data_IF_776773848015
#
_entry.id   IF_776773848015
#
_cell.length_a   1.000
_cell.length_b   1.000
_cell.length_c   1.000
_cell.angle_alpha   90.00
_cell.angle_beta   90.00
_cell.angle_gamma   90.00
#
_symmetry.space_group_name_H-M   'P 1'
#
loop_
_entity.id
_entity.type
_entity.pdbx_description
1 polymer ?
#
# COMPACT_ATOMS: atom_id res chain seq x y z
N UNK A 1 13.97 2.79 25.10
CA UNK A 1 15.43 2.68 24.73
C UNK A 1 15.51 3.71 23.52
N UNK A 2 16.28 4.52 23.77
CA UNK A 2 16.91 5.38 22.51
C UNK A 2 18.00 4.64 21.61
N UNK A 3 17.76 4.13 20.25
CA UNK A 3 17.88 3.62 19.87
C UNK A 3 19.86 4.22 19.38
N UNK A 4 20.65 3.47 19.95
CA UNK A 4 21.95 3.67 19.89
C UNK A 4 22.42 4.78 19.00
N UNK A 5 22.00 4.08 17.28
CA UNK A 5 22.24 4.28 15.48
C UNK A 5 22.12 5.78 15.43
N UNK A 6 21.44 6.81 16.20
CA UNK A 6 20.81 8.07 16.41
C UNK A 6 22.19 8.70 16.29
N UNK A 7 23.10 8.03 17.03
CA UNK A 7 24.33 8.88 17.37
C UNK A 7 25.55 8.54 16.60
N UNK A 8 25.52 7.98 15.36
CA UNK A 8 26.66 7.64 14.28
C UNK A 8 26.12 8.29 13.39
N UNK A 9 26.94 9.06 12.44
CA UNK A 9 26.51 9.25 11.07
C UNK A 9 27.20 8.16 9.73
N UNK A 10 26.86 8.07 9.46
CA UNK A 10 26.99 7.16 8.07
C UNK A 10 28.60 7.37 7.62
N UNK A 11 29.54 7.72 7.45
CA UNK A 11 30.17 8.12 7.60
C UNK A 11 31.50 7.59 8.63
N UNK A 12 30.91 7.74 9.49
CA UNK A 12 31.56 7.21 10.95
C UNK A 12 31.60 6.04 11.33
N UNK A 13 30.56 5.27 10.92
CA UNK A 13 30.20 3.59 10.71
C UNK A 13 30.79 3.02 9.50
N UNK A 14 31.15 3.77 8.36
CA UNK A 14 32.21 3.57 7.26
C UNK A 14 33.54 3.47 7.68
N UNK A 15 33.80 4.33 8.28
CA UNK A 15 34.94 4.52 9.14
C UNK A 15 35.61 3.45 9.72
N UNK A 16 34.47 3.14 10.66
CA UNK A 16 34.62 1.68 11.84
C UNK A 16 34.56 0.57 11.05
N UNK A 17 33.98 0.15 10.22
CA UNK A 17 34.27 -0.76 9.00
C UNK A 17 35.35 -1.10 8.50
N UNK A 18 35.76 0.13 7.59
CA UNK A 18 36.98 0.51 6.79
C UNK A 18 38.21 -0.14 8.26
N UNK A 19 38.36 0.09 9.78
CA UNK A 19 39.59 -0.15 10.57
C UNK A 19 39.04 -1.15 11.38
N UNK A 20 37.78 -2.16 11.16
CA UNK A 20 37.38 -3.19 11.72
C UNK A 20 38.31 -4.13 12.44
N UNK A 21 39.62 -4.38 12.02
CA UNK A 21 40.59 -5.14 12.73
C UNK A 21 41.13 -4.56 14.02
N UNK A 22 40.97 -3.14 14.00
CA UNK A 22 41.60 -2.13 15.15
C UNK A 22 40.56 -2.46 16.70
N UNK A 23 39.60 -3.10 16.31
CA UNK A 23 38.15 -3.24 17.45
C UNK A 23 38.44 -4.48 18.31
N UNK A 24 37.65 -4.69 19.43
CA UNK A 24 37.66 -6.24 20.00
C UNK A 24 36.43 -6.79 19.68
N UNK A 25 36.59 -7.92 19.66
CA UNK A 25 34.92 -8.50 19.11
C UNK A 25 33.85 -8.09 19.17
N UNK A 26 33.69 -7.61 20.87
CA UNK A 26 32.63 -7.04 21.48
C UNK A 26 31.96 -5.77 20.79
N UNK A 27 33.16 -5.15 20.30
CA UNK A 27 32.91 -3.96 19.56
C UNK A 27 32.87 -4.06 18.04
N UNK A 28 33.32 -5.04 17.61
CA UNK A 28 32.73 -5.71 15.99
C UNK A 28 31.41 -6.08 16.31
N UNK A 29 30.73 -6.88 16.95
CA UNK A 29 29.54 -7.14 17.36
C UNK A 29 28.66 -6.11 17.16
N UNK A 30 29.09 -4.93 17.90
CA UNK A 30 28.10 -3.73 18.51
C UNK A 30 28.02 -2.34 16.66
N UNK A 31 29.47 -2.91 16.17
CA UNK A 31 29.30 -2.42 15.16
C UNK A 31 28.54 -2.74 13.89
N UNK A 32 28.51 -3.71 13.98
CA UNK A 32 27.76 -5.01 12.94
C UNK A 32 26.25 -5.00 13.02
N UNK A 33 25.54 -4.56 14.56
CA UNK A 33 24.23 -4.35 14.84
C UNK A 33 24.06 -2.76 14.24
N UNK A 34 24.89 -1.90 14.85
CA UNK A 34 24.09 -0.66 13.95
C UNK A 34 23.74 -0.51 12.44
N UNK A 35 25.10 -1.69 11.87
CA UNK A 35 24.94 -1.41 10.25
C UNK A 35 23.62 -2.08 9.95
N UNK A 36 23.54 -3.39 10.36
CA UNK A 36 21.75 -3.88 10.50
C UNK A 36 21.15 -2.65 10.51
N UNK A 37 21.12 -1.95 11.86
CA UNK A 37 20.46 -0.86 11.95
C UNK A 37 19.72 0.46 10.56
N UNK A 38 21.20 0.53 10.34
CA UNK A 38 21.07 1.36 9.31
C UNK A 38 20.75 1.14 8.16
N UNK A 39 20.99 -0.72 7.56
CA UNK A 39 20.10 -0.60 6.57
C UNK A 39 18.80 -1.03 6.53
N UNK A 40 18.30 -0.96 7.83
CA UNK A 40 17.01 -1.55 7.88
C UNK A 40 16.14 -0.18 8.07
N UNK A 41 16.76 0.77 8.60
CA UNK A 41 16.33 2.37 8.56
C UNK A 41 16.23 3.05 6.91
N UNK A 42 17.21 2.35 6.15
CA UNK A 42 17.24 2.88 4.68
C UNK A 42 16.76 1.76 3.90
N UNK A 43 16.23 0.74 4.17
CA UNK A 43 15.16 0.45 3.74
C UNK A 43 13.45 0.70 3.35
N UNK A 44 13.53 1.58 4.86
CA UNK A 44 12.12 1.72 5.66
C UNK A 44 12.27 3.07 4.91
N UNK A 45 13.05 3.60 4.65
CA UNK A 45 13.21 5.17 4.26
C UNK A 45 13.02 5.07 2.66
N UNK A 46 13.19 4.31 1.86
CA UNK A 46 12.56 3.87 0.72
C UNK A 46 11.97 3.63 0.45
N UNK A 47 11.16 2.79 0.89
CA UNK A 47 9.70 1.77 1.23
C UNK A 47 8.93 3.37 1.42
N UNK A 48 9.02 3.96 2.47
CA UNK A 48 8.26 5.07 2.70
C UNK A 48 7.89 6.05 1.55
N UNK A 49 9.35 6.57 0.61
CA UNK A 49 8.91 7.24 -0.40
C UNK A 49 8.95 6.93 -1.56
N UNK A 50 8.89 5.65 -1.85
CA UNK A 50 8.52 4.32 -3.35
C UNK A 50 7.93 3.53 -2.93
N UNK A 51 6.98 3.40 -3.98
CA UNK A 51 5.73 2.77 -3.81
C UNK A 51 6.42 0.43 -4.61
N UNK A 52 7.47 1.24 -5.61
CA UNK A 52 7.85 -0.70 -5.87
C UNK A 52 8.71 -0.61 -4.86
N UNK A 53 9.49 0.05 -3.75
CA UNK A 53 10.60 -0.50 -2.45
C UNK A 53 9.55 -0.68 -1.17
N UNK A 54 8.25 -0.43 -1.35
CA UNK A 54 7.36 -1.00 -0.19
C UNK A 54 7.10 -2.07 -0.77
N UNK A 55 6.28 -2.33 -1.96
CA UNK A 55 6.33 -3.62 -2.74
C UNK A 55 7.28 -4.67 -2.31
N UNK A 56 8.52 -4.62 -2.59
CA UNK A 56 9.64 -5.62 -2.30
C UNK A 56 9.75 -5.77 -0.68
N UNK A 57 9.65 -5.02 0.14
CA UNK A 57 9.94 -5.09 1.59
C UNK A 57 8.60 -5.39 2.04
N UNK A 58 7.26 -5.47 1.47
CA UNK A 58 6.06 -6.27 2.27
C UNK A 58 6.17 -7.47 1.51
N UNK A 59 6.34 -7.94 -0.05
CA UNK A 59 6.35 -8.89 -0.65
C UNK A 59 8.42 -9.54 -0.91
N UNK A 60 8.90 -9.91 -0.71
CA UNK A 60 10.54 -9.82 -0.84
C UNK A 60 10.47 -11.11 -2.51
N UNK A 61 9.59 -11.67 -3.04
CA UNK A 61 9.17 -12.29 -4.01
C UNK A 61 8.81 -11.49 -5.29
N UNK A 62 8.34 -10.09 -5.07
CA UNK A 62 8.01 -9.49 -5.44
C UNK A 62 8.44 -8.97 -7.59
N UNK A 63 8.81 -10.06 -8.43
CA UNK A 63 9.09 -9.55 -9.56
C UNK A 63 8.65 -8.07 -10.39
N UNK A 64 9.94 -7.20 -10.29
CA UNK A 64 9.46 -5.79 -10.47
C UNK A 64 9.82 -6.12 -12.28
N UNK A 65 8.66 -5.75 -13.08
CA UNK A 65 8.80 -5.43 -14.83
C UNK A 65 8.75 -3.82 -14.63
N UNK A 66 8.93 -3.18 -16.07
CA UNK A 66 9.00 -2.32 -16.63
C UNK A 66 7.54 -1.42 -16.33
N UNK A 67 6.64 -2.26 -16.53
CA UNK A 67 5.60 -2.01 -15.83
C UNK A 67 4.75 -1.17 -14.69
N UNK A 68 5.05 -2.32 -13.79
CA UNK A 68 5.41 -2.28 -12.87
C UNK A 68 5.94 -0.33 -12.24
N UNK A 69 6.77 -0.23 -12.46
CA UNK A 69 7.31 1.04 -12.36
C UNK A 69 6.71 2.17 -12.79
N UNK A 70 6.16 1.68 -14.14
CA UNK A 70 5.73 3.20 -14.83
C UNK A 70 3.76 3.32 -14.08
N UNK A 71 3.43 1.80 -13.54
CA UNK A 71 2.06 2.10 -12.81
C UNK A 71 2.46 2.37 -11.55
N UNK A 72 3.47 2.70 -10.73
CA UNK A 72 3.63 3.05 -9.33
C UNK A 72 4.04 4.84 -9.83
N UNK A 73 4.78 5.12 -10.78
CA UNK A 73 5.30 6.30 -11.01
C UNK A 73 3.85 7.36 -10.97
N UNK A 74 3.02 6.55 -11.58
CA UNK A 74 1.18 6.95 -11.84
C UNK A 74 0.28 7.42 -11.22
N UNK A 75 0.53 5.73 -9.50
CA UNK A 75 -0.41 5.73 -8.68
C UNK A 75 0.68 7.08 -7.29
N UNK A 76 2.04 7.57 -7.67
CA UNK A 76 2.28 8.17 -6.48
C UNK A 76 2.24 9.51 -7.09
N UNK A 77 1.98 9.85 -8.57
CA UNK A 77 1.68 11.55 -9.04
C UNK A 77 0.28 11.48 -8.21
N UNK A 78 -0.96 10.48 -8.44
CA UNK A 78 -2.40 10.49 -7.62
C UNK A 78 -1.98 11.03 -6.60
N UNK A 79 -1.09 10.13 -5.35
CA UNK A 79 -1.01 10.32 -4.12
C UNK A 79 -0.80 11.47 -3.89
N UNK A 80 0.52 12.27 -4.59
CA UNK A 80 0.69 13.83 -4.64
C UNK A 80 0.02 14.74 -4.59
N UNK A 81 -1.38 14.23 -5.78
CA UNK A 81 -2.15 15.30 -6.43
C UNK A 81 -1.63 15.78 -7.44
N UNK A 82 -0.77 15.80 -8.22
CA UNK A 82 -0.48 15.91 -9.48
C UNK A 82 -1.70 15.75 -10.29
N UNK A 83 -2.33 14.36 -9.93
CA UNK A 83 -3.06 13.91 -11.07
C UNK A 83 -4.15 13.11 -10.19
N UNK A 84 -5.74 13.82 -10.49
CA UNK A 84 -6.60 13.51 -9.85
C UNK A 84 -7.69 11.99 -10.36
N UNK A 85 -7.08 11.77 -11.42
CA UNK A 85 -7.88 10.34 -12.40
C UNK A 85 -6.73 9.91 -12.85
N UNK A 86 -6.94 8.64 -12.75
CA UNK A 86 -6.11 7.44 -13.73
C UNK A 86 -6.95 6.38 -13.97
N UNK A 87 -6.72 6.21 -15.47
CA UNK A 87 -7.06 4.92 -16.13
C UNK A 87 -6.09 3.77 -16.54
N UNK A 88 -6.22 2.59 -15.46
CA UNK A 88 -5.20 2.08 -16.13
C UNK A 88 -5.50 0.32 -16.57
N UNK A 89 -5.45 -0.18 -17.62
CA UNK A 89 -5.34 -0.74 -19.13
C UNK A 89 -4.31 -1.87 -19.03
N UNK A 90 -3.69 -3.00 -18.37
CA UNK A 90 -3.13 -4.06 -18.38
C UNK A 90 -3.30 -5.41 -18.31
N UNK A 91 -2.59 -6.06 -19.08
CA UNK A 91 -3.13 -7.61 -19.39
C UNK A 91 -3.52 -8.49 -18.41
N UNK A 92 -3.97 -9.29 -18.08
CA UNK A 92 -4.60 -9.75 -17.16
C UNK A 92 -3.14 -10.74 -16.23
N UNK A 93 -2.66 -11.19 -15.44
CA UNK A 93 -1.79 -11.83 -14.78
C UNK A 93 -0.29 -11.25 -14.78
N UNK A 94 -0.70 -9.63 -15.05
CA UNK A 94 0.63 -8.91 -14.77
C UNK A 94 0.33 -7.98 -13.85
N UNK A 95 -0.20 -7.97 -12.26
CA UNK A 95 0.53 -7.57 -11.27
C UNK A 95 -0.36 -6.40 -11.14
N UNK A 96 -1.51 -6.28 -11.93
CA UNK A 96 -2.22 -5.06 -11.78
C UNK A 96 -2.76 -4.78 -10.02
N UNK A 97 -3.86 -6.02 -9.87
CA UNK A 97 -4.48 -5.58 -8.57
C UNK A 97 -3.92 -6.03 -7.66
N UNK A 98 -2.20 -6.47 -7.79
CA UNK A 98 -1.80 -6.59 -6.73
C UNK A 98 -0.47 -5.45 -6.60
N UNK A 99 -0.38 -4.69 -7.16
CA UNK A 99 0.13 -3.17 -6.72
C UNK A 99 -1.22 -2.19 -6.54
N UNK A 100 -2.27 -1.94 -6.83
CA UNK A 100 -3.08 -0.97 -7.27
C UNK A 100 -3.94 -1.01 -6.48
N UNK A 101 -4.72 -2.11 -6.44
CA UNK A 101 -5.88 -3.05 -5.32
C UNK A 101 -5.60 -3.17 -3.73
N UNK A 102 -4.15 -3.31 -3.64
CA UNK A 102 -3.47 -4.47 -2.49
C UNK A 102 -2.36 -3.26 -2.19
N UNK A 103 -1.39 -3.05 -2.73
CA UNK A 103 -0.28 -2.58 -2.18
C UNK A 103 -0.35 -1.08 -2.02
N UNK A 104 -0.88 -0.56 -3.15
CA UNK A 104 -1.05 0.82 -2.94
C UNK A 104 -1.57 1.58 -2.00
N UNK A 105 -3.39 1.02 -1.84
CA UNK A 105 -4.05 1.66 -0.53
C UNK A 105 -3.39 1.31 0.91
N UNK A 106 -2.51 0.25 1.05
CA UNK A 106 -1.71 0.08 2.09
C UNK A 106 -1.06 0.92 2.24
N UNK A 107 -0.08 1.52 1.07
CA UNK A 107 1.27 2.41 1.78
C UNK A 107 0.27 3.96 1.32
N UNK A 108 -0.49 4.11 0.70
CA UNK A 108 -1.43 5.49 0.90
C UNK A 108 -1.93 5.91 2.17
N UNK A 109 -2.70 4.55 3.18
CA UNK A 109 -2.88 5.06 4.38
C UNK A 109 -1.24 5.37 5.29
N UNK A 110 -0.71 4.87 4.89
CA UNK A 110 0.67 4.85 5.88
C UNK A 110 1.10 6.33 5.29
N UNK A 111 1.37 6.80 4.16
CA UNK A 111 1.41 8.45 4.01
C UNK A 111 0.30 9.09 4.68
N UNK A 112 -0.90 9.07 4.34
CA UNK A 112 -2.13 9.81 4.31
C UNK A 112 -3.07 8.89 5.76
N UNK A 113 -2.47 9.30 7.02
CA UNK A 113 -2.72 8.28 7.85
C UNK A 113 -4.44 8.79 8.38
N UNK A 114 -5.17 9.71 8.05
CA UNK A 114 -6.47 10.28 8.42
C UNK A 114 -7.09 10.01 7.12
N UNK A 115 -6.83 9.46 5.89
CA UNK A 115 -7.58 9.62 4.44
C UNK A 115 -8.11 8.36 4.58
N UNK A 116 -9.21 8.48 3.58
CA UNK A 116 -10.47 7.34 3.94
C UNK A 116 -10.17 7.14 2.40
N UNK A 117 -9.98 5.49 1.82
CA UNK A 117 -9.73 4.48 0.73
C UNK A 117 -11.70 3.88 0.58
N UNK A 118 -12.29 4.08 -0.13
CA UNK A 118 -13.18 3.56 -1.35
C UNK A 118 -12.19 2.04 -2.38
N UNK A 119 -12.88 1.22 -2.18
CA UNK A 119 -12.71 0.29 -2.91
C UNK A 119 -13.48 -0.58 -3.65
N UNK A 120 -13.81 -1.07 -4.93
CA UNK A 120 -15.00 -1.23 -5.53
C UNK A 120 -14.66 -2.21 -6.73
N UNK A 121 -15.46 -3.11 -6.44
CA UNK A 121 -15.23 -4.26 -7.41
C UNK A 121 -16.18 -4.55 -8.14
N UNK A 122 -16.73 -5.37 -9.30
CA UNK A 122 -17.86 -6.08 -9.56
C UNK A 122 -18.46 -6.70 -8.58
N UNK A 123 -17.88 -7.65 -7.73
CA UNK A 123 -18.92 -7.65 -6.71
C UNK A 123 -17.93 -7.78 -5.36
N UNK A 124 -18.94 -7.67 -4.26
CA UNK A 124 -18.49 -7.37 -2.44
C UNK A 124 -17.66 -8.17 -2.04
N UNK A 125 -17.77 -9.51 -2.45
CA UNK A 125 -17.15 -10.56 -1.83
C UNK A 125 -15.34 -10.18 -2.08
N UNK A 126 -15.34 -9.87 -3.66
CA UNK A 126 -14.11 -10.02 -4.50
C UNK A 126 -13.28 -7.93 -3.74
N UNK A 127 -14.22 -7.06 -3.78
CA UNK A 127 -13.83 -6.09 -2.60
C UNK A 127 -13.15 -6.14 -1.64
N UNK A 128 -13.83 -7.23 -0.97
CA UNK A 128 -13.70 -7.56 0.99
C UNK A 128 -12.58 -8.28 1.18
N UNK A 129 -12.01 -8.53 -0.21
CA UNK A 129 -10.73 -9.91 0.01
C UNK A 129 -9.56 -9.39 -0.25
N UNK A 130 -9.56 -7.84 -1.40
CA UNK A 130 -8.97 -7.10 -1.75
C UNK A 130 -8.87 -6.62 0.06
N UNK A 131 -9.73 -5.70 0.49
CA UNK A 131 -9.50 -4.98 1.63
C UNK A 131 -9.40 -5.80 2.95
N UNK A 132 -9.20 -7.09 2.97
CA UNK A 132 -8.87 -7.96 3.96
C UNK A 132 -6.71 -7.96 3.47
N UNK A 133 -6.79 -8.83 2.74
CA UNK A 133 -4.97 -7.77 2.10
C UNK A 133 -4.20 -7.01 2.68
N UNK A 134 -5.28 -6.14 2.26
CA UNK A 134 -4.77 -4.90 2.71
C UNK A 134 -4.63 -4.60 4.05
N UNK A 135 -5.67 -4.57 4.71
CA UNK A 135 -5.73 -4.87 6.39
C UNK A 135 -4.56 -5.68 7.41
N UNK A 136 -4.25 -6.96 6.47
CA UNK A 136 -3.20 -7.77 6.85
C UNK A 136 -1.65 -7.06 6.43
N UNK A 137 -1.59 -6.13 5.69
CA UNK A 137 -0.44 -5.51 5.18
C UNK A 137 -0.20 -4.41 6.68
N UNK A 138 -1.32 -4.06 6.69
CA UNK A 138 -1.11 -3.17 8.18
C UNK A 138 -1.19 -3.40 9.17
N UNK A 139 -1.03 -4.56 9.41
CA UNK A 139 -0.96 -5.65 10.55
C UNK A 139 0.28 -5.84 10.95
N UNK A 140 1.05 -6.07 10.02
CA UNK A 140 2.16 -6.47 9.95
C UNK A 140 3.05 -6.01 10.88
N UNK A 141 4.07 -6.71 11.49
CA UNK A 141 5.35 -5.62 11.48
C UNK A 141 6.06 -4.66 10.52
N UNK A 142 6.48 -5.68 9.71
CA UNK A 142 7.79 -4.92 8.37
C UNK A 142 6.54 -3.83 7.96
N UNK A 143 5.23 -3.57 8.11
CA UNK A 143 4.55 -2.81 7.52
C UNK A 143 4.75 -1.33 8.99
N UNK A 144 5.29 -1.62 10.42
CA UNK A 144 4.74 -0.89 11.00
C UNK A 144 6.39 -0.35 11.35
N UNK A 145 7.25 -1.00 10.71
CA UNK A 145 8.78 -0.37 10.83
C UNK A 145 8.93 0.85 9.64
N UNK A 146 8.49 0.82 8.94
CA UNK A 146 8.25 2.13 8.04
C UNK A 146 7.14 2.80 8.32
N UNK A 147 5.99 2.93 8.81
CA UNK A 147 4.60 3.42 9.46
C UNK A 147 4.57 3.63 11.32
N UNK A 148 5.52 3.74 11.70
CA UNK A 148 5.39 3.43 13.49
C UNK A 148 3.97 4.09 14.16
N UNK A 149 3.45 5.22 13.52
CA UNK A 149 1.96 6.06 13.50
C UNK A 149 0.40 5.24 13.63
N UNK A 150 0.79 4.65 12.47
CA UNK A 150 -0.31 3.73 11.67
C UNK A 150 -0.60 2.33 12.36
N UNK A 151 -1.39 2.35 12.37
CA UNK A 151 -2.13 0.93 13.49
C UNK A 151 -3.88 0.60 12.82
N UNK A 152 -3.79 -0.87 12.76
CA UNK A 152 -5.85 -0.72 12.82
C UNK A 152 -6.09 -0.49 14.12
N UNK A 153 -7.32 0.29 13.77
CA UNK A 153 -7.82 0.49 15.26
C UNK A 153 -8.66 -0.53 16.17
N UNK A 154 -8.63 -0.62 17.53
CA UNK A 154 -8.69 -2.15 18.33
C UNK A 154 -10.31 -2.77 17.66
N UNK A 155 -11.08 -1.78 17.54
CA UNK A 155 -12.55 -2.39 17.05
C UNK A 155 -12.62 -2.78 15.50
N UNK A 156 -11.77 -2.34 14.68
CA UNK A 156 -11.60 -3.22 13.50
C UNK A 156 -11.54 -4.51 13.13
N UNK A 157 -13.13 -5.08 13.29
CA UNK A 157 -12.24 -6.59 13.10
C UNK A 157 -12.44 -7.01 11.59
N UNK A 158 -13.65 -6.11 11.00
CA UNK A 158 -14.22 -6.52 9.59
C UNK A 158 -13.43 -6.43 8.57
N UNK A 159 -13.20 -7.31 7.46
CA UNK A 159 -12.49 -7.54 6.64
C UNK A 159 -12.93 -6.10 5.22
N UNK A 160 -14.04 -5.96 5.07
CA UNK A 160 -14.29 -5.03 4.33
C UNK A 160 -14.83 -3.82 4.88
N UNK A 161 -14.34 -3.36 5.71
CA UNK A 161 -14.37 -1.80 6.56
C UNK A 161 -13.98 -2.20 7.59
N UNK A 162 -12.71 -1.24 8.07
CA UNK A 162 -12.00 -0.76 9.13
C UNK A 162 -11.58 0.72 8.49
N UNK A 163 -10.64 0.69 10.34
CA UNK A 163 -10.21 2.28 10.46
C UNK A 163 -9.00 1.95 11.39
N UNK A 164 -7.97 2.87 11.00
CA UNK A 164 -6.56 3.09 11.76
C UNK A 164 -7.29 3.83 12.89
N UNK A 165 -6.18 3.80 13.65
CA UNK A 165 -6.05 4.51 14.98
C UNK A 165 -5.88 5.93 14.69
N UNK A 166 -5.71 6.28 13.52
CA UNK A 166 -5.28 8.15 12.72
C UNK A 166 -6.78 8.32 12.65
N UNK A 167 -7.58 7.53 12.49
CA UNK A 167 -8.45 8.34 11.65
C UNK A 167 -8.94 7.78 10.26
N UNK A 168 -7.78 7.68 10.08
CA UNK A 168 -8.16 6.36 8.30
C UNK A 168 -8.98 5.56 8.38
N UNK A 169 -9.74 5.55 7.13
CA UNK A 169 -10.43 4.61 6.97
C UNK A 169 -10.36 3.64 5.81
N UNK A 170 -10.84 2.41 5.47
CA UNK A 170 -11.28 1.67 4.41
C UNK A 170 -12.44 1.17 4.46
N UNK A 171 -13.06 1.13 3.05
CA UNK A 171 -14.30 0.68 2.91
C UNK A 171 -14.37 -0.01 1.65
N UNK A 172 -14.81 -1.54 1.57
CA UNK A 172 -14.92 -2.28 0.39
C UNK A 172 -16.45 -2.27 0.23
N UNK A 173 -16.34 -2.34 -1.20
CA UNK A 173 -17.77 -2.55 -2.06
C UNK A 173 -18.31 -2.74 -3.46
N UNK A 174 -19.49 -3.73 -3.36
CA UNK A 174 -19.54 -4.22 -5.22
C UNK A 174 -20.00 -2.88 -6.01
N UNK A 175 -20.08 -2.73 -7.09
CA UNK A 175 -20.76 -1.93 -8.02
C UNK A 175 -22.27 -1.97 -7.81
N UNK A 176 -22.80 -1.12 -7.45
CA UNK A 176 -24.49 -0.79 -7.26
C UNK A 176 -24.57 -1.07 -5.93
N UNK A 177 -23.48 -0.77 -4.50
CA UNK A 177 -23.73 -0.31 -3.63
C UNK A 177 -24.45 1.05 -3.06
N UNK A 178 -25.49 1.35 -1.87
CA UNK A 178 -25.69 2.78 -1.27
C UNK A 178 -24.03 2.83 -0.95
N UNK A 179 -23.59 4.27 -1.88
CA UNK A 179 -22.39 4.92 -1.22
C UNK A 179 -23.19 6.56 -0.47
N UNK A 180 -24.32 6.73 -0.41
CA UNK A 180 -24.88 7.98 0.25
C UNK A 180 -24.52 8.27 1.55
N UNK A 181 -23.63 9.37 1.90
CA UNK A 181 -22.87 9.99 2.79
C UNK A 181 -21.83 9.71 3.43
N UNK A 182 -21.23 8.49 2.13
CA UNK A 182 -19.90 8.16 2.44
C UNK A 182 -18.65 8.93 1.41
N UNK A 183 -18.09 9.74 2.09
CA UNK A 183 -16.59 10.22 1.36
C UNK A 183 -15.41 9.60 1.06
N UNK A 184 -14.56 9.39 0.22
CA UNK A 184 -13.37 8.80 0.07
C UNK A 184 -12.34 10.21 -0.64
N UNK A 185 -11.16 10.28 0.10
CA UNK A 185 -9.83 10.68 -0.42
C UNK A 185 -9.19 10.06 -1.57
N UNK A 186 -9.37 8.36 -2.06
CA UNK A 186 -9.01 7.52 -2.75
C UNK A 186 -10.33 6.77 -3.22
N UNK A 187 -10.57 6.66 -4.35
CA UNK A 187 -11.90 5.44 -4.69
C UNK A 187 -10.98 4.67 -5.88
N UNK A 188 -11.13 3.60 -5.53
CA UNK A 188 -10.20 2.31 -6.36
C UNK A 188 -11.66 1.75 -7.05
N UNK A 189 -11.37 1.14 -8.14
CA UNK A 189 -12.19 0.92 -9.10
C UNK A 189 -11.58 -0.36 -10.03
N UNK A 190 -11.46 -1.81 -9.24
CA UNK A 190 -11.03 -2.70 -9.94
C UNK A 190 -11.52 -3.68 -10.66
N UNK A 191 -11.57 -4.05 -11.73
CA UNK A 191 -12.67 -4.69 -12.94
C UNK A 191 -14.04 -4.81 -12.57
N UNK A 192 -14.49 -3.53 -12.59
CA UNK A 192 -16.16 -3.09 -12.29
C UNK A 192 -17.11 -3.94 -12.85
N UNK A 193 -16.69 -4.72 -14.26
CA UNK A 193 -17.68 -6.02 -14.86
C UNK A 193 -16.68 -7.61 -15.08
N UNK A 194 -18.04 -8.43 -14.72
CA UNK A 194 -16.78 -9.83 -14.54
C UNK A 194 -17.33 -9.99 -15.92
N UNK A 195 -16.17 -11.18 -16.59
CA UNK A 195 -15.81 -11.46 -18.19
C UNK A 195 -17.29 -12.41 -18.18
N UNK A 196 -17.70 -12.76 -17.30
CA UNK A 196 -18.79 -13.85 -17.63
C UNK A 196 -20.83 -12.82 -18.08
N UNK A 197 -20.32 -11.53 -17.59
CA UNK A 197 -20.99 -10.50 -18.01
C UNK A 197 -21.08 -10.19 -19.83
N UNK A 198 -19.66 -10.13 -20.01
CA UNK A 198 -19.02 -10.02 -21.69
C UNK A 198 -19.91 -11.20 -22.25
N UNK A 199 -19.07 -11.96 -21.71
CA UNK A 199 -19.53 -13.51 -22.26
C UNK A 199 -20.92 -13.60 -22.37
N UNK A 200 -21.64 -13.67 -21.81
CA UNK A 200 -22.98 -13.65 -21.90
C UNK A 200 -24.17 -12.51 -22.46
N UNK A 201 -23.30 -11.75 -22.87
CA UNK A 201 -23.50 -10.29 -23.86
C UNK A 201 -24.87 -9.56 -22.90
N UNK A 202 -24.55 -9.46 -21.97
CA UNK A 202 -25.41 -8.24 -20.46
C UNK A 202 -24.67 -7.42 -20.64
N UNK A 203 -24.95 -6.35 -22.01
CA UNK A 203 -24.15 -5.09 -21.74
C UNK A 203 -25.14 -4.24 -21.18
N UNK A 204 -26.18 -4.15 -20.60
CA UNK A 204 -26.85 -3.53 -19.76
C UNK A 204 -26.28 -3.19 -18.39
N UNK A 205 -25.05 -4.22 -17.74
CA UNK A 205 -24.50 -4.06 -16.53
C UNK A 205 -23.59 -3.15 -16.39
N UNK A 206 -22.89 -2.75 -18.34
CA UNK A 206 -22.17 -1.48 -18.08
C UNK A 206 -22.93 -0.30 -17.98
N UNK A 207 -23.93 0.24 -18.43
CA UNK A 207 -24.72 1.29 -18.22
C UNK A 207 -25.09 1.31 -16.76
N UNK A 208 -25.21 -0.17 -16.14
CA UNK A 208 -25.86 0.44 -15.13
C UNK A 208 -24.86 0.62 -13.89
N UNK A 209 -23.21 0.62 -14.41
CA UNK A 209 -21.78 0.26 -13.22
C UNK A 209 -21.65 2.05 -13.63
N UNK A 210 -21.57 2.25 -15.21
CA UNK A 210 -21.46 3.25 -15.37
C UNK A 210 -22.63 5.26 -14.63
N UNK A 211 -24.22 4.60 -14.73
CA UNK A 211 -24.86 5.49 -14.22
C UNK A 211 -24.41 5.29 -12.30
N UNK A 212 -24.56 4.29 -11.80
CA UNK A 212 -24.04 3.86 -10.55
C UNK A 212 -22.54 4.95 -10.11
N UNK A 213 -21.58 4.60 -11.19
CA UNK A 213 -20.09 5.60 -10.82
C UNK A 213 -20.56 7.36 -10.80
N UNK A 214 -21.41 7.65 -11.99
CA UNK A 214 -21.87 8.98 -12.32
C UNK A 214 -22.14 9.60 -11.25
N UNK A 215 -23.57 8.92 -10.69
CA UNK A 215 -24.45 9.63 -9.57
C UNK A 215 -24.32 8.96 -8.35
N UNK A 216 -23.17 8.22 -7.86
CA UNK A 216 -23.47 7.34 -6.68
C UNK A 216 -21.92 7.63 -5.91
N UNK A 217 -20.73 7.21 -6.99
CA UNK A 217 -19.71 7.18 -6.70
C UNK A 217 -18.64 8.37 -6.48
N UNK A 218 -18.88 9.52 -7.58
CA UNK A 218 -17.88 10.77 -7.79
C UNK A 218 -18.49 11.92 -7.37
#
# INVERSE_FOLDING_TARGET
>A
MSSLASDFTQEEIQHMLDNIDDFSVDEVVEIERLVDELDIRRANKLAYDDLIEFCKLMMPDFIVGKHHRILADLLMEVERGDKDRACVNIPPRHGKSQLVSIFYPAWYLGRNPDKKVMMVSHTTDLAVDFGRKVRNIIASEAYRSIFPTVKLASDSKSAGRWSTNTGGEYYACGVGSALAGRGAHLLLVDDPHSEQDVINGNFSVFEKAYEWFTFGAR
#
